data_IF_550299248014
#
_entry.id   IF_550299248014
#
_cell.length_a   1.000
_cell.length_b   1.000
_cell.length_c   1.000
_cell.angle_alpha   90.00
_cell.angle_beta   90.00
_cell.angle_gamma   90.00
#
_symmetry.space_group_name_H-M   'P 1'
#
loop_
_entity.id
_entity.type
_entity.pdbx_description
1 polymer ?
#
# COMPACT_ATOMS: atom_id res chain seq x y z
N UNK A 1 9.87 0.05 -13.57
CA UNK A 1 9.11 0.88 -12.86
C UNK A 1 10.35 1.37 -12.02
N UNK A 2 11.46 1.18 -11.77
CA UNK A 2 12.41 1.86 -11.31
C UNK A 2 13.78 2.09 -12.26
N UNK A 3 14.14 3.32 -12.34
CA UNK A 3 15.07 3.63 -13.46
C UNK A 3 15.29 5.30 -13.07
N UNK A 4 15.96 5.90 -14.08
CA UNK A 4 16.69 7.27 -14.37
C UNK A 4 15.08 7.86 -14.69
N UNK A 5 15.11 9.27 -14.55
CA UNK A 5 13.79 9.89 -15.05
C UNK A 5 13.69 9.62 -16.47
N UNK A 6 12.43 9.63 -16.88
CA UNK A 6 11.89 8.82 -18.47
C UNK A 6 11.90 7.42 -18.59
N UNK A 7 12.47 7.02 -18.01
CA UNK A 7 12.49 5.34 -17.93
C UNK A 7 11.36 4.52 -17.00
N UNK A 8 10.95 5.37 -15.87
CA UNK A 8 9.37 5.17 -14.53
C UNK A 8 8.44 4.86 -15.92
N UNK A 9 7.35 4.28 -15.01
CA UNK A 9 6.39 3.97 -16.07
C UNK A 9 4.90 5.06 -15.69
N UNK A 10 5.11 5.34 -14.16
CA UNK A 10 4.37 6.39 -13.57
C UNK A 10 5.33 7.96 -14.06
N UNK A 11 4.87 9.43 -14.84
CA UNK A 11 5.19 10.33 -14.91
C UNK A 11 4.60 11.23 -13.46
N UNK A 12 3.19 10.80 -12.87
CA UNK A 12 2.62 12.14 -12.20
C UNK A 12 1.73 11.17 -11.47
N UNK A 13 1.43 11.52 -10.09
CA UNK A 13 0.61 10.56 -9.62
C UNK A 13 -0.47 11.82 -8.74
N UNK A 14 -1.57 12.32 -8.78
CA UNK A 14 -2.47 13.54 -8.76
C UNK A 14 -3.34 13.49 -7.88
N UNK A 15 -3.64 13.74 -6.66
CA UNK A 15 -4.79 13.76 -5.98
C UNK A 15 -6.12 14.78 -6.25
N UNK A 16 -7.08 14.79 -7.11
CA UNK A 16 -7.58 15.31 -8.07
C UNK A 16 -8.89 15.58 -7.10
N UNK A 17 -9.38 15.09 -5.71
CA UNK A 17 -10.40 15.38 -4.80
C UNK A 17 -10.23 14.22 -3.75
N UNK A 18 -10.86 14.10 -2.57
CA UNK A 18 -10.77 12.80 -1.68
C UNK A 18 -10.51 11.75 -2.31
N UNK A 19 -11.49 11.35 -2.81
CA UNK A 19 -11.86 9.94 -3.73
C UNK A 19 -11.38 10.11 -5.05
N UNK A 20 -10.73 10.71 -5.58
CA UNK A 20 -10.30 10.44 -7.08
C UNK A 20 -8.78 11.12 -7.54
N UNK A 21 -7.85 9.37 -7.67
CA UNK A 21 -6.17 9.53 -7.61
C UNK A 21 -6.22 9.70 -9.59
N UNK A 22 -5.57 10.92 -10.16
CA UNK A 22 -4.91 10.44 -11.62
C UNK A 22 -3.87 10.31 -11.67
N UNK A 23 -3.39 9.13 -12.58
CA UNK A 23 -2.17 8.49 -12.68
C UNK A 23 -1.76 9.23 -14.06
N UNK A 24 -0.25 9.81 -14.68
CA UNK A 24 -0.16 10.13 -15.72
C UNK A 24 1.16 9.28 -16.24
N UNK A 25 1.16 8.66 -17.31
CA UNK A 25 2.35 7.81 -17.67
C UNK A 25 3.36 8.18 -18.74
N UNK A 26 4.57 7.96 -18.13
CA UNK A 26 5.27 7.93 -19.49
C UNK A 26 5.09 7.90 -21.08
N UNK A 27 4.44 6.53 -21.23
CA UNK A 27 4.30 5.70 -22.26
C UNK A 27 2.63 5.12 -22.24
N UNK A 28 2.20 4.48 -23.09
CA UNK A 28 0.81 3.40 -22.99
C UNK A 28 1.69 2.43 -22.21
N UNK A 29 0.83 1.93 -21.43
CA UNK A 29 1.40 0.51 -20.58
C UNK A 29 -0.01 -0.28 -20.28
N UNK A 30 -0.45 -1.06 -21.32
CA UNK A 30 -1.69 -1.69 -21.12
C UNK A 30 -2.16 -2.70 -19.83
N UNK A 31 -0.86 -3.22 -19.29
CA UNK A 31 -0.84 -4.00 -18.18
C UNK A 31 -0.99 -2.71 -17.04
N UNK A 32 -1.04 -1.41 -17.12
CA UNK A 32 -0.99 -0.53 -15.76
C UNK A 32 -1.73 -0.99 -14.64
N UNK A 33 -3.60 -1.21 -15.13
CA UNK A 33 -4.28 -1.86 -13.60
C UNK A 33 -4.11 -3.16 -13.02
N UNK A 34 -3.15 -4.53 -14.01
CA UNK A 34 -2.69 -6.06 -13.21
C UNK A 34 -1.79 -4.99 -12.58
N UNK A 35 -0.85 -4.13 -12.34
CA UNK A 35 0.61 -4.03 -12.17
C UNK A 35 0.38 -3.31 -10.50
N UNK A 36 -0.74 -2.53 -11.03
CA UNK A 36 -1.20 -1.59 -9.55
C UNK A 36 -2.09 -2.09 -8.31
N UNK A 37 -2.66 -3.50 -9.20
CA UNK A 37 -3.27 -4.69 -8.23
C UNK A 37 -2.46 -5.43 -7.27
N UNK A 38 -1.25 -5.60 -8.15
CA UNK A 38 -0.23 -6.23 -6.83
C UNK A 38 -0.15 -5.81 -5.26
N UNK A 39 0.25 -7.10 -4.58
CA UNK A 39 0.21 -6.74 -3.16
C UNK A 39 0.98 -5.90 -3.12
N UNK A 40 2.39 -5.47 -3.63
CA UNK A 40 3.62 -4.47 -3.45
C UNK A 40 2.54 -2.93 -3.58
N UNK A 41 1.80 -2.82 -4.14
CA UNK A 41 0.69 -1.47 -4.13
C UNK A 41 0.08 -1.30 -2.95
N UNK A 42 -0.31 -2.49 -2.09
CA UNK A 42 -1.28 -2.07 -0.98
C UNK A 42 -1.13 -0.38 -0.39
N UNK A 43 -1.93 0.12 0.05
CA UNK A 43 -2.15 1.21 0.29
C UNK A 43 -1.42 1.46 2.01
N UNK A 44 -0.69 2.18 2.29
CA UNK A 44 -0.34 2.22 3.22
C UNK A 44 -0.66 3.29 3.93
N UNK A 45 -0.60 3.63 5.78
CA UNK A 45 -0.78 4.80 6.54
C UNK A 45 0.00 5.77 6.29
N UNK A 46 -0.16 6.98 5.83
CA UNK A 46 0.66 8.36 5.50
C UNK A 46 1.14 8.58 6.94
N UNK A 47 0.66 8.72 7.70
CA UNK A 47 0.55 9.15 9.23
C UNK A 47 1.96 7.92 9.68
N UNK A 48 1.62 6.45 9.63
CA UNK A 48 2.64 5.63 10.21
C UNK A 48 3.96 5.64 9.16
N UNK A 49 3.65 5.44 8.01
CA UNK A 49 5.10 6.15 6.66
C UNK A 49 5.90 7.02 7.35
N UNK A 50 5.24 8.01 8.02
CA UNK A 50 5.73 9.55 8.39
C UNK A 50 6.78 9.09 9.69
N UNK A 51 5.93 8.72 10.69
CA UNK A 51 6.46 8.26 12.03
C UNK A 51 7.36 7.33 12.17
N UNK A 52 7.38 6.15 11.64
CA UNK A 52 7.72 4.86 11.27
C UNK A 52 9.47 4.85 10.23
N UNK A 53 9.10 6.11 9.77
CA UNK A 53 10.41 5.94 8.39
C UNK A 53 10.73 4.38 8.27
N UNK A 54 12.24 3.61 8.41
CA UNK A 54 12.54 2.52 8.18
C UNK A 54 11.85 1.55 9.00
N UNK A 55 11.06 1.64 9.94
CA UNK A 55 10.79 0.43 11.02
C UNK A 55 9.52 0.43 10.79
N UNK A 56 8.80 0.98 9.61
CA UNK A 56 7.19 1.20 8.96
C UNK A 56 7.26 -0.31 8.35
N UNK A 57 8.48 -1.12 7.86
CA UNK A 57 8.55 -2.39 7.42
C UNK A 57 8.24 -3.61 8.49
N UNK A 58 8.19 -3.30 10.13
CA UNK A 58 8.48 -4.26 10.72
C UNK A 58 7.09 -3.86 11.93
N UNK A 59 6.55 -2.95 11.40
CA UNK A 59 5.31 -2.30 12.26
C UNK A 59 4.27 -1.73 11.23
N UNK A 60 3.66 -2.76 10.30
CA UNK A 60 3.24 -1.91 9.17
C UNK A 60 1.83 -1.50 9.68
N UNK A 61 1.21 -0.51 8.93
CA UNK A 61 -0.03 -0.42 8.69
C UNK A 61 -0.22 -0.16 7.44
N UNK A 62 -1.72 -0.76 7.26
CA UNK A 62 -2.82 -0.72 6.08
C UNK A 62 -3.84 -0.67 6.55
N UNK A 63 -4.81 -0.68 5.28
CA UNK A 63 -6.27 -0.98 5.34
C UNK A 63 -6.82 -2.24 5.73
N UNK A 64 -6.04 -3.37 5.75
CA UNK A 64 -6.95 -4.57 5.16
C UNK A 64 -7.49 -4.94 7.10
N UNK A 65 -7.90 -6.67 6.68
CA UNK A 65 -8.82 -6.90 7.86
C UNK A 65 -7.69 -7.73 8.94
N UNK A 66 -6.66 -7.68 8.85
CA UNK A 66 -6.31 -7.79 10.26
C UNK A 66 -4.95 -6.77 10.36
N UNK A 67 -4.81 -6.25 11.73
CA UNK A 67 -3.44 -5.45 12.37
C UNK A 67 -2.94 -6.11 12.77
N UNK A 68 -1.67 -5.36 12.35
CA UNK A 68 -0.05 -6.27 12.95
C UNK A 68 0.18 -5.77 14.31
N UNK A 69 0.45 -6.76 15.59
CA UNK A 69 0.47 -6.78 16.73
C UNK A 69 2.14 -7.18 16.77
N UNK A 70 2.16 -8.41 16.06
CA UNK A 70 3.89 -8.79 16.54
C UNK A 70 4.59 -9.76 15.81
N UNK A 71 6.22 -9.22 15.33
CA UNK A 71 6.70 -10.43 15.00
C UNK A 71 8.08 -10.80 15.40
N UNK A 72 8.08 -11.78 15.62
CA UNK A 72 8.98 -13.12 16.39
C UNK A 72 9.95 -13.43 14.93
N UNK A 73 10.65 -12.91 14.73
CA UNK A 73 12.06 -13.20 13.96
C UNK A 73 12.40 -14.59 14.14
N UNK A 74 11.69 -15.06 12.59
CA UNK A 74 12.25 -16.85 12.75
C UNK A 74 11.18 -17.21 13.74
N UNK A 75 10.18 -17.19 13.74
CA UNK A 75 8.84 -17.93 14.89
C UNK A 75 7.56 -17.83 14.34
N UNK A 76 7.13 -16.36 14.49
CA UNK A 76 5.82 -16.07 14.15
C UNK A 76 5.64 -15.22 14.03
N UNK A 77 4.65 -14.35 13.15
CA UNK A 77 3.68 -12.98 12.85
C UNK A 77 2.39 -13.00 13.67
N UNK A 78 2.37 -11.99 14.42
CA UNK A 78 0.83 -12.24 15.72
C UNK A 78 0.46 -10.98 14.76
N UNK A 79 -1.19 -11.16 14.30
CA UNK A 79 -2.41 -10.02 13.70
C UNK A 79 -3.70 -10.55 14.01
N UNK A 80 -4.06 -9.16 13.97
CA UNK A 80 -5.55 -9.01 15.38
C UNK A 80 -6.50 -8.62 14.29
N UNK A 81 -7.85 -9.05 14.10
CA UNK A 81 -8.72 -8.76 13.37
C UNK A 81 -8.86 -7.21 13.54
N UNK A 82 -9.09 -6.22 11.97
CA UNK A 82 -9.52 -5.09 12.77
C UNK A 82 -10.85 -4.72 12.05
N UNK A 83 -11.17 -4.36 13.66
CA UNK A 83 -12.61 -4.48 13.90
C UNK A 83 -13.67 -3.30 12.90
N UNK A 84 -12.11 -2.80 12.34
CA UNK A 84 -12.77 -1.18 11.47
C UNK A 84 -12.51 -1.42 9.73
N UNK A 85 -12.90 -2.38 9.89
CA UNK A 85 -12.21 -3.10 8.45
C UNK A 85 -13.50 -2.29 7.51
N UNK A 86 -13.37 -1.51 6.63
CA UNK A 86 -14.33 -1.78 5.41
C UNK A 86 -15.48 -2.38 4.80
N UNK A 87 -14.97 -4.04 5.01
CA UNK A 87 -16.07 -5.02 4.31
C UNK A 87 -16.62 -5.60 5.45
N UNK A 88 -17.77 -5.32 5.44
CA UNK A 88 -18.85 -6.02 6.73
C UNK A 88 -18.82 -7.21 6.39
N UNK A 89 -18.91 -7.87 7.87
CA UNK A 89 -18.66 -9.40 7.54
C UNK A 89 -17.55 -10.30 7.99
N UNK A 90 -16.37 -9.41 7.51
CA UNK A 90 -14.94 -9.87 7.44
C UNK A 90 -14.01 -9.50 8.65
N UNK A 91 -12.79 -9.53 8.50
CA UNK A 91 -12.22 -10.88 8.78
C UNK A 91 -13.35 -12.08 9.38
N UNK A 92 -13.83 -13.02 9.11
CA UNK A 92 -14.68 -14.22 9.57
C UNK A 92 -14.12 -14.13 11.07
#
# INVERSE_FOLDING_TARGET
MFGPDGSRVIKEVKAVDDSTVQFTLNQPQAPFLQNIAMTSFGIASPTAVKEKKENFKNEPVGTGPFKFVEWKRNDAITLDKNADYWKEGLPK
#
